data_IF_060590490804
#
_entry.id   IF_060590490804
#
_cell.length_a   1.000
_cell.length_b   1.000
_cell.length_c   1.000
_cell.angle_alpha   90.00
_cell.angle_beta   90.00
_cell.angle_gamma   90.00
#
_symmetry.space_group_name_H-M   'P 1'
#
loop_
_entity.id
_entity.type
_entity.pdbx_description
1 polymer ?
#
# COMPACT_ATOMS: atom_id res chain seq x y z
N UNK A 1 9.19 -11.23 -13.04
CA UNK A 1 8.74 -12.50 -13.44
C UNK A 1 9.75 -13.58 -13.27
N UNK A 2 11.43 -13.54 -13.53
CA UNK A 2 12.44 -14.02 -13.69
C UNK A 2 12.53 -15.41 -11.96
N UNK A 3 12.35 -15.01 -11.25
CA UNK A 3 12.39 -15.55 -9.97
C UNK A 3 11.22 -16.65 -10.04
N UNK A 4 10.18 -16.16 -10.15
CA UNK A 4 8.90 -17.26 -10.42
C UNK A 4 8.93 -18.18 -11.54
N UNK A 5 9.85 -17.63 -12.61
CA UNK A 5 9.44 -18.57 -13.62
C UNK A 5 10.41 -19.83 -12.89
N UNK A 6 12.15 -19.14 -12.33
CA UNK A 6 12.90 -20.10 -11.93
C UNK A 6 12.60 -21.06 -11.06
N UNK A 7 12.04 -20.57 -10.26
CA UNK A 7 11.48 -21.12 -9.15
C UNK A 7 10.17 -22.52 -9.45
N UNK A 8 9.72 -22.05 -10.62
CA UNK A 8 8.22 -22.70 -11.00
C UNK A 8 6.74 -22.29 -10.44
N UNK A 9 6.92 -21.31 -9.64
CA UNK A 9 6.07 -20.36 -8.76
C UNK A 9 4.79 -20.26 -9.86
N UNK A 10 5.37 -19.23 -10.64
CA UNK A 10 4.64 -18.68 -12.53
C UNK A 10 3.51 -19.83 -12.58
N UNK A 11 3.74 -21.04 -12.79
CA UNK A 11 2.62 -22.01 -13.06
C UNK A 11 2.33 -22.45 -12.20
N UNK A 12 2.44 -22.65 -10.90
CA UNK A 12 2.05 -23.08 -9.92
C UNK A 12 0.85 -21.98 -9.39
N UNK A 13 0.88 -20.57 -9.13
CA UNK A 13 0.40 -19.50 -9.26
C UNK A 13 -0.78 -19.22 -10.02
N UNK A 14 -0.51 -19.55 -11.61
CA UNK A 14 -1.68 -19.68 -12.81
C UNK A 14 -2.25 -20.54 -12.70
N UNK A 15 -2.32 -22.19 -11.67
CA UNK A 15 -3.17 -23.20 -11.91
C UNK A 15 -3.85 -22.95 -10.70
N UNK A 16 -3.70 -22.27 -9.25
CA UNK A 16 -4.28 -22.00 -8.21
C UNK A 16 -5.03 -21.21 -8.23
N UNK A 17 -4.94 -20.05 -9.27
CA UNK A 17 -5.94 -18.91 -9.68
C UNK A 17 -6.92 -19.45 -10.88
N UNK A 18 -6.81 -20.42 -11.64
CA UNK A 18 -7.65 -20.96 -12.73
C UNK A 18 -8.53 -22.66 -11.49
N UNK A 19 -7.74 -22.86 -10.37
CA UNK A 19 -9.01 -23.35 -9.52
C UNK A 19 -9.66 -22.43 -9.12
N UNK A 20 -9.95 -21.27 -8.92
CA UNK A 20 -10.71 -20.34 -8.10
C UNK A 20 -10.57 -20.11 -6.53
N UNK A 21 -8.97 -20.54 -6.27
CA UNK A 21 -8.65 -20.45 -4.94
C UNK A 21 -9.07 -19.13 -4.28
N UNK A 22 -9.16 -19.07 -3.08
CA UNK A 22 -8.87 -17.69 -2.25
C UNK A 22 -7.53 -16.99 -2.37
N UNK A 23 -7.53 -15.78 -3.13
CA UNK A 23 -5.86 -15.70 -3.61
C UNK A 23 -5.87 -13.76 -3.44
N UNK A 24 -4.83 -12.90 -2.49
CA UNK A 24 -4.89 -12.14 -2.42
C UNK A 24 -3.56 -11.64 -2.75
N UNK A 25 -3.27 -10.52 -4.04
CA UNK A 25 -2.39 -10.30 -4.94
C UNK A 25 -2.19 -8.54 -3.87
N UNK A 26 -1.59 -8.06 -3.80
CA UNK A 26 -0.52 -6.86 -2.68
C UNK A 26 -0.04 -6.41 -4.07
N UNK A 27 0.39 -4.90 -4.11
CA UNK A 27 0.84 -4.12 -4.84
C UNK A 27 1.51 -4.53 -6.19
N UNK A 28 2.65 -5.60 -5.69
CA UNK A 28 3.41 -6.15 -7.39
C UNK A 28 2.05 -7.65 -7.60
N UNK A 29 1.60 -8.18 -6.50
CA UNK A 29 0.60 -9.15 -6.72
C UNK A 29 -0.43 -9.13 -7.41
N UNK A 30 -1.07 -7.54 -7.51
CA UNK A 30 -2.31 -7.03 -8.59
C UNK A 30 -1.56 -7.15 -9.86
N UNK A 31 -0.05 -6.28 -10.13
CA UNK A 31 0.68 -6.39 -11.20
C UNK A 31 1.18 -7.89 -11.82
N UNK A 32 1.46 -8.41 -11.60
CA UNK A 32 1.62 -9.41 -12.09
C UNK A 32 0.13 -10.48 -12.41
N UNK A 33 -0.75 -10.05 -12.34
CA UNK A 33 -1.79 -10.80 -12.81
C UNK A 33 -1.98 -10.58 -14.28
N UNK A 34 -1.48 -8.86 -14.95
CA UNK A 34 -1.68 -8.39 -16.45
C UNK A 34 -1.10 -9.26 -17.18
N UNK A 35 -0.84 -8.84 -18.37
CA UNK A 35 -0.07 -9.20 -19.71
C UNK A 35 0.95 -8.93 -19.28
N UNK A 36 1.61 -8.15 -19.06
CA UNK A 36 2.96 -7.34 -19.17
C UNK A 36 3.26 -6.24 -18.05
N UNK A 37 4.27 -5.95 -18.00
CA UNK A 37 4.60 -4.64 -17.63
C UNK A 37 6.01 -3.90 -18.54
N UNK A 38 6.26 -2.39 -18.12
CA UNK A 38 7.30 -1.90 -18.87
C UNK A 38 8.42 -1.83 -17.54
N UNK A 39 7.83 -2.42 -16.49
CA UNK A 39 9.25 -2.09 -15.67
C UNK A 39 10.29 -3.05 -16.03
N UNK A 40 11.76 -2.13 -16.31
CA UNK A 40 12.76 -2.86 -16.73
C UNK A 40 12.82 -2.95 -18.15
N UNK A 41 11.78 -2.63 -18.80
CA UNK A 41 11.57 -3.05 -19.93
C UNK A 41 10.40 -4.18 -19.86
N UNK A 42 9.67 -4.60 -21.44
CA UNK A 42 9.01 -5.68 -21.52
C UNK A 42 9.00 -6.96 -20.73
N UNK A 43 8.33 -6.86 -19.62
CA UNK A 43 7.84 -8.18 -18.94
C UNK A 43 6.45 -8.82 -19.56
N UNK A 44 6.63 -10.17 -19.44
CA UNK A 44 5.16 -11.25 -19.38
C UNK A 44 4.88 -11.15 -18.09
N UNK A 45 3.39 -10.83 -17.35
CA UNK A 45 3.19 -11.16 -16.15
C UNK A 45 2.38 -12.32 -16.40
N UNK A 46 1.96 -12.54 -15.44
CA UNK A 46 1.01 -13.76 -15.70
C UNK A 46 -0.58 -14.45 -16.62
N UNK A 47 -1.03 -13.55 -17.28
CA UNK A 47 -1.64 -12.92 -18.37
C UNK A 47 -3.14 -13.40 -17.62
N UNK A 48 -3.38 -12.79 -16.77
CA UNK A 48 -4.74 -13.43 -16.04
C UNK A 48 -6.18 -12.75 -16.56
N UNK A 49 -5.53 -11.11 -16.72
CA UNK A 49 -6.05 -10.04 -16.76
C UNK A 49 -5.60 -9.41 -17.97
N UNK A 50 -6.64 -8.76 -19.01
CA UNK A 50 -5.75 -7.88 -20.19
C UNK A 50 -5.22 -6.41 -19.70
N UNK A 51 -3.95 -6.21 -19.87
CA UNK A 51 -3.46 -4.89 -19.60
C UNK A 51 -2.22 -4.94 -19.19
N UNK A 52 -1.31 -3.74 -19.61
CA UNK A 52 -0.14 -2.97 -19.56
C UNK A 52 0.23 -1.88 -18.17
N UNK A 53 0.93 -3.05 -17.25
CA UNK A 53 1.64 -2.07 -16.52
C UNK A 53 2.55 -1.04 -16.93
N UNK A 54 1.96 -0.05 -16.58
CA UNK A 54 3.11 1.35 -17.56
C UNK A 54 2.95 1.93 -15.74
N UNK A 55 4.25 2.67 -16.70
CA UNK A 55 5.30 4.09 -15.55
C UNK A 55 3.97 5.11 -15.55
N UNK A 56 3.69 5.79 -14.43
CA UNK A 56 2.95 7.20 -14.15
C UNK A 56 3.53 8.09 -15.26
N UNK A 57 2.95 8.64 -15.64
CA UNK A 57 3.40 9.85 -16.95
C UNK A 57 4.20 11.14 -15.63
N UNK A 58 5.02 11.55 -15.81
CA UNK A 58 5.49 12.73 -14.78
C UNK A 58 5.80 13.52 -16.16
N UNK A 59 5.82 14.06 -17.28
CA UNK A 59 5.76 14.96 -18.09
C UNK A 59 4.61 15.84 -17.49
N UNK A 60 3.61 16.28 -17.02
CA UNK A 60 3.21 17.25 -16.53
C UNK A 60 3.47 17.70 -14.92
N UNK A 61 4.82 17.09 -14.42
CA UNK A 61 5.04 17.59 -13.48
C UNK A 61 4.72 16.45 -11.92
N UNK A 62 4.05 15.24 -12.82
CA UNK A 62 3.88 14.78 -11.07
C UNK A 62 5.02 13.94 -10.64
N UNK A 63 4.62 14.20 -9.31
CA UNK A 63 5.86 13.38 -8.58
C UNK A 63 5.84 12.06 -8.49
N UNK A 64 6.96 11.23 -9.01
CA UNK A 64 6.76 9.53 -9.53
C UNK A 64 7.81 9.37 -8.50
N UNK A 65 7.92 7.92 -7.56
CA UNK A 65 6.74 7.21 -7.19
C UNK A 65 5.56 7.90 -6.51
N UNK A 66 4.38 7.37 -7.08
CA UNK A 66 2.76 8.08 -6.05
C UNK A 66 3.30 7.38 -4.74
N UNK A 67 3.58 7.92 -3.78
CA UNK A 67 3.79 7.89 -2.04
C UNK A 67 2.55 8.82 -1.49
N UNK A 68 1.95 7.79 -0.87
CA UNK A 68 0.93 8.35 0.30
C UNK A 68 -0.12 7.78 0.23
N UNK A 69 -1.36 8.80 1.22
CA UNK A 69 -2.40 8.41 1.44
C UNK A 69 -3.37 9.07 0.21
N UNK A 70 -4.44 8.06 -0.49
CA UNK A 70 -5.11 8.12 -1.73
C UNK A 70 -6.74 7.80 -1.59
N UNK A 71 -7.71 8.19 -1.88
CA UNK A 71 -9.06 7.90 -1.71
C UNK A 71 -9.78 6.78 -2.56
N UNK A 72 -9.97 5.81 -1.95
CA UNK A 72 -10.60 4.61 -2.93
C UNK A 72 -12.32 5.38 -3.80
N UNK A 73 -12.06 4.67 -4.96
CA UNK A 73 -13.52 4.90 -5.94
C UNK A 73 -13.54 3.95 -5.43
N UNK A 74 -14.98 3.27 -5.24
CA UNK A 74 -15.10 1.66 -5.42
C UNK A 74 -16.05 1.76 -6.67
N UNK A 75 -15.58 0.92 -7.60
CA UNK A 75 -17.02 0.55 -9.14
C UNK A 75 -17.63 -0.23 -9.45
N UNK A 76 -17.26 -1.14 -8.38
CA UNK A 76 -18.04 -2.93 -8.06
C UNK A 76 -18.04 -2.95 -6.55
N UNK A 77 -18.84 -3.22 -6.44
CA UNK A 77 -18.76 -3.82 -4.44
C UNK A 77 -18.64 -5.27 -4.34
N UNK A 78 -17.69 -5.39 -3.46
CA UNK A 78 -17.21 -6.43 -3.13
C UNK A 78 -17.25 -6.41 -1.47
N UNK A 79 -17.11 -8.17 -1.23
CA UNK A 79 -17.17 -8.24 0.28
C UNK A 79 -15.68 -7.49 0.81
N UNK A 80 -14.85 -8.06 0.10
CA UNK A 80 -13.32 -7.23 0.79
C UNK A 80 -13.28 -5.88 0.85
N UNK A 81 -14.30 -4.80 -0.02
CA UNK A 81 -13.71 -3.58 -0.11
C UNK A 81 -15.00 -2.56 0.55
N UNK A 82 -16.07 -3.51 1.73
CA UNK A 82 -17.29 -3.33 2.45
C UNK A 82 -16.80 -1.45 2.95
N UNK A 83 -17.39 -0.93 3.06
CA UNK A 83 -17.03 0.72 3.72
C UNK A 83 -15.83 1.13 3.63
N UNK A 84 -14.95 0.68 2.55
CA UNK A 84 -14.17 1.12 1.53
C UNK A 84 -14.03 2.55 0.98
N UNK A 85 -15.51 2.93 0.40
CA UNK A 85 -15.61 3.64 -0.54
C UNK A 85 -14.97 4.82 0.48
N UNK A 86 -14.41 6.43 -0.64
CA UNK A 86 -14.21 7.37 0.00
C UNK A 86 -13.25 7.33 1.02
N UNK A 87 -12.43 5.97 1.89
CA UNK A 87 -11.49 5.73 2.43
C UNK A 87 -10.08 5.78 1.44
N UNK A 88 -8.77 6.57 2.76
CA UNK A 88 -8.07 6.67 2.12
C UNK A 88 -6.75 5.50 2.62
N UNK A 89 -6.43 4.94 1.79
CA UNK A 89 -5.35 3.70 1.89
C UNK A 89 -4.01 4.54 1.30
N UNK A 90 -3.22 3.15 1.90
CA UNK A 90 -1.54 4.03 1.60
C UNK A 90 -0.90 3.23 0.24
N UNK A 91 -0.39 3.91 -0.66
CA UNK A 91 0.07 3.95 -1.95
C UNK A 91 1.85 3.57 -1.99
N UNK A 92 2.36 3.10 -2.63
CA UNK A 92 3.86 3.56 -2.49
C UNK A 92 4.27 2.57 -3.78
N UNK A 93 4.19 3.11 -5.34
CA UNK A 93 4.52 2.78 -6.66
C UNK A 93 5.17 3.63 -7.75
N UNK A 94 5.45 3.40 -8.43
CA UNK A 94 5.85 4.14 -10.10
C UNK A 94 5.13 3.95 -11.24
N UNK A 95 4.45 2.49 -11.43
CA UNK A 95 3.70 1.40 -11.98
C UNK A 95 2.42 1.41 -12.00
N UNK A 96 1.42 1.20 -12.59
CA UNK A 96 0.06 1.33 -12.21
C UNK A 96 -0.62 0.63 -14.00
N UNK A 97 -1.94 0.48 -13.68
CA UNK A 97 -2.74 -0.14 -14.68
C UNK A 97 -3.96 0.82 -15.36
N UNK A 98 -3.77 0.98 -16.42
CA UNK A 98 -4.93 2.22 -16.39
C UNK A 98 -6.66 1.53 -16.88
N UNK A 99 -7.92 1.90 -16.28
CA UNK A 99 -9.00 0.96 -16.87
C UNK A 99 -9.04 1.00 -18.12
N UNK A 100 -9.47 0.21 -18.79
CA UNK A 100 -9.98 0.03 -20.28
C UNK A 100 -10.96 -0.85 -20.33
N UNK A 101 -11.80 -0.87 -21.71
CA UNK A 101 -12.95 -1.98 -21.99
C UNK A 101 -12.17 -3.41 -21.90
N UNK A 102 -11.37 -3.52 -22.06
CA UNK A 102 -10.39 -4.78 -22.50
C UNK A 102 -10.88 -5.63 -20.43
N UNK A 103 -10.21 -5.00 -19.73
CA UNK A 103 -10.29 -5.29 -17.84
C UNK A 103 -11.43 -4.82 -17.40
N UNK A 104 -12.54 -4.18 -17.72
CA UNK A 104 -13.67 -2.75 -17.24
C UNK A 104 -14.48 -4.27 -16.09
N UNK A 105 -14.41 -5.24 -16.81
CA UNK A 105 -15.17 -6.27 -16.06
C UNK A 105 -14.67 -7.07 -14.32
N UNK A 106 -13.52 -6.52 -14.06
CA UNK A 106 -12.49 -7.04 -13.23
C UNK A 106 -12.16 -6.11 -12.45
N UNK A 107 -12.59 -4.70 -12.11
CA UNK A 107 -12.30 -3.31 -11.74
C UNK A 107 -13.01 -2.87 -10.69
N UNK A 108 -12.62 -3.59 -9.17
CA UNK A 108 -13.67 -3.15 -8.31
C UNK A 108 -13.25 -1.92 -7.09
N UNK A 109 -11.96 -1.16 -7.58
CA UNK A 109 -12.09 -0.16 -6.84
C UNK A 109 -10.44 0.61 -7.94
N UNK A 110 -10.97 1.94 -8.18
CA UNK A 110 -10.03 2.88 -8.94
C UNK A 110 -9.57 4.66 -8.07
N UNK A 111 -8.40 4.54 -8.18
CA UNK A 111 -8.14 6.17 -7.91
C UNK A 111 -7.14 7.07 -8.96
N UNK A 112 -7.67 8.11 -8.49
CA UNK A 112 -6.54 9.09 -9.25
C UNK A 112 -5.58 9.40 -9.09
N UNK A 113 -4.32 9.57 -9.56
CA UNK A 113 -3.37 9.93 -9.19
C UNK A 113 -2.53 10.86 -10.62
N UNK A 114 -2.70 11.84 -10.81
CA UNK A 114 -2.75 12.23 -12.33
C UNK A 114 -3.73 11.70 -13.20
N UNK A 115 -3.72 10.76 -13.49
CA UNK A 115 -4.82 9.61 -14.45
C UNK A 115 -5.12 8.90 -13.58
N UNK A 116 -6.61 8.73 -13.53
CA UNK A 116 -7.44 7.43 -13.18
C UNK A 116 -6.24 6.05 -13.31
N UNK A 117 -6.48 5.19 -12.03
CA UNK A 117 -6.15 3.73 -12.06
C UNK A 117 -6.79 2.63 -11.24
N UNK A 118 -6.14 1.93 -11.87
CA UNK A 118 -7.24 0.36 -11.35
C UNK A 118 -5.95 0.36 -9.95
N UNK A 119 -7.11 0.75 -8.78
CA UNK A 119 -6.57 0.01 -7.59
C UNK A 119 -7.01 -1.16 -6.79
N UNK A 120 -8.23 -1.34 -7.06
CA UNK A 120 -8.22 -2.78 -6.72
C UNK A 120 -8.99 -4.06 -7.98
N UNK A 121 -8.92 -4.73 -8.35
CA UNK A 121 -9.48 -6.09 -8.71
C UNK A 121 -10.05 -7.30 -8.39
N UNK A 122 -11.01 -7.79 -8.44
CA UNK A 122 -11.83 -8.96 -7.97
C UNK A 122 -12.40 -9.78 -9.11
N UNK A 123 -11.80 -11.01 -9.31
CA UNK A 123 -12.44 -12.01 -10.23
C UNK A 123 -12.37 -13.31 -9.49
N UNK A 124 -14.35 -13.98 -9.60
CA UNK A 124 -14.23 -15.17 -8.14
C UNK A 124 -13.97 -15.05 -7.21
N UNK A 125 -12.78 -15.76 -6.55
CA UNK A 125 -12.59 -15.84 -5.30
C UNK A 125 -10.65 -14.78 -4.86
N UNK A 126 -10.56 -14.74 -6.52
CA UNK A 126 -9.07 -13.94 -6.81
C UNK A 126 -9.37 -11.86 -6.59
N UNK A 127 -8.62 -11.46 -5.88
CA UNK A 127 -8.81 -10.27 -5.27
C UNK A 127 -7.20 -10.08 -5.16
N UNK A 128 -7.63 -8.53 -5.38
CA UNK A 128 -5.77 -7.73 -5.44
C UNK A 128 -5.94 -6.19 -5.33
N UNK A 129 -5.05 -5.99 -5.21
CA UNK A 129 -5.12 -4.61 -4.29
C UNK A 129 -3.71 -3.97 -4.85
N UNK A 130 -3.93 -2.85 -5.28
CA UNK A 130 -2.77 -1.62 -5.69
C UNK A 130 -1.71 -1.11 -4.70
N UNK A 131 -2.54 -1.26 -3.38
CA UNK A 131 -2.33 0.30 -2.32
C UNK A 131 -1.47 -1.51 -1.13
N UNK A 132 -1.28 -1.26 0.10
CA UNK A 132 -0.72 -1.69 1.30
C UNK A 132 -1.90 -1.60 2.24
N UNK A 133 -2.59 -3.08 2.11
CA UNK A 133 -3.23 -2.68 3.15
C UNK A 133 -2.87 -2.98 4.70
N UNK A 134 -1.70 -3.62 4.69
CA UNK A 134 -0.78 -3.45 5.71
C UNK A 134 -0.72 -2.66 6.61
N UNK A 135 -0.26 -1.17 5.40
CA UNK A 135 0.09 -0.04 5.95
C UNK A 135 -0.87 1.46 5.70
N UNK A 136 -2.35 0.43 5.66
CA UNK A 136 -3.62 1.37 5.65
C UNK A 136 -4.04 1.87 6.54
N UNK A 137 -3.58 1.32 8.37
CA UNK A 137 -4.42 1.45 8.97
C UNK A 137 -5.55 0.79 9.23
N UNK A 138 -6.46 1.14 9.76
CA UNK A 138 -7.87 0.77 10.45
C UNK A 138 -8.56 0.30 9.37
N UNK A 139 -8.94 1.03 7.70
CA UNK A 139 -9.11 0.62 6.83
C UNK A 139 -8.43 -0.60 5.97
N UNK A 140 -7.12 -0.28 5.87
CA UNK A 140 -6.37 -2.01 5.54
C UNK A 140 -6.79 -2.57 6.75
N UNK A 141 -6.61 -2.67 7.87
CA UNK A 141 -7.06 -4.09 8.65
C UNK A 141 -8.20 -4.75 8.36
N UNK A 142 -9.69 -3.53 8.21
CA UNK A 142 -10.61 -3.96 7.90
C UNK A 142 -10.35 -5.05 6.48
N UNK A 143 -10.09 -4.68 5.47
CA UNK A 143 -9.97 -5.39 3.92
C UNK A 143 -9.07 -6.58 4.31
N UNK A 144 -8.17 -6.76 5.20
CA UNK A 144 -7.36 -7.81 5.42
C UNK A 144 -8.23 -9.30 6.19
N UNK A 145 -8.75 -8.44 7.55
CA UNK A 145 -10.25 -9.08 7.92
C UNK A 145 -11.00 -10.03 7.20
N UNK A 146 -11.58 -9.30 6.19
CA UNK A 146 -12.82 -9.39 5.57
C UNK A 146 -11.89 -10.59 4.38
N UNK A 147 -10.57 -10.10 3.92
CA UNK A 147 -10.20 -11.67 3.48
C UNK A 147 -9.99 -12.93 3.87
N UNK A 148 -9.84 -12.76 5.48
CA UNK A 148 -9.25 -13.96 5.68
C UNK A 148 -10.82 -14.57 6.46
N UNK A 149 -11.73 -13.94 6.53
CA UNK A 149 -13.01 -14.83 7.08
C UNK A 149 -13.86 -13.66 6.35
N UNK A 150 -14.34 -14.10 5.36
CA UNK A 150 -15.36 -13.88 4.24
C UNK A 150 -16.57 -14.73 4.92
N UNK A 151 -17.47 -13.91 5.18
CA UNK A 151 -18.75 -14.22 5.81
C UNK A 151 -19.02 -13.61 7.16
N UNK A 152 -18.28 -12.72 7.68
CA UNK A 152 -18.53 -11.67 8.93
C UNK A 152 -19.75 -10.70 8.29
N UNK A 153 -21.08 -11.14 8.69
CA UNK A 153 -22.62 -10.48 8.33
C UNK A 153 -21.72 -8.79 8.93
N UNK A 154 -21.22 -8.00 8.48
CA UNK A 154 -20.78 -6.98 8.76
C UNK A 154 -22.35 -5.42 8.34
N UNK A 155 -22.71 -5.18 9.14
CA UNK A 155 -23.42 -4.04 9.26
C UNK A 155 -22.80 -2.89 8.14
N UNK A 156 -23.49 -3.30 7.17
CA UNK A 156 -23.63 -1.71 5.82
C UNK A 156 -22.54 -0.57 6.65
N UNK A 157 -21.99 0.03 6.93
CA UNK A 157 -21.29 1.43 7.24
C UNK A 157 -21.71 2.09 6.31
N UNK A 158 -22.45 3.34 6.51
CA UNK A 158 -23.03 3.99 5.33
C UNK A 158 -21.62 4.72 4.74
N UNK A 159 -21.74 5.29 3.48
CA UNK A 159 -20.61 5.77 2.84
C UNK A 159 -20.29 7.18 3.48
N UNK A 160 -19.48 7.57 3.83
CA UNK A 160 -18.57 9.30 4.67
C UNK A 160 -18.63 10.17 2.81
N UNK A 161 -18.83 11.39 3.16
CA UNK A 161 -18.30 12.34 1.85
C UNK A 161 -16.69 11.99 1.08
N UNK A 162 -17.41 12.16 -0.29
CA UNK A 162 -16.10 11.83 -1.46
C UNK A 162 -14.79 12.56 -1.10
N UNK A 163 -13.74 11.97 -0.65
CA UNK A 163 -12.72 12.51 -0.82
C UNK A 163 -12.11 11.93 -2.19
N UNK A 164 -11.60 13.06 -3.27
CA UNK A 164 -10.96 12.80 -4.51
C UNK A 164 -9.38 13.27 -4.15
N UNK A 165 -8.94 13.54 -3.01
CA UNK A 165 -7.37 14.28 -3.19
C UNK A 165 -6.36 13.43 -1.85
N UNK A 166 -5.11 13.11 -2.27
CA UNK A 166 -4.43 13.26 -1.78
C UNK A 166 -4.33 13.90 -0.64
N UNK A 167 -4.22 13.07 0.68
CA UNK A 167 -4.25 13.15 1.94
C UNK A 167 -2.89 14.15 1.88
N UNK A 168 -2.81 15.46 2.48
CA UNK A 168 -1.49 15.99 3.36
C UNK A 168 -0.75 14.93 4.02
N UNK A 169 0.47 14.75 3.83
CA UNK A 169 1.43 13.66 4.78
C UNK A 169 2.23 14.40 5.72
N UNK A 170 0.89 14.38 6.92
CA UNK A 170 2.59 14.16 8.43
C UNK A 170 3.20 12.95 8.77
N UNK A 171 4.40 13.20 8.88
CA UNK A 171 5.62 12.35 9.06
C UNK A 171 6.42 12.61 10.38
N UNK A 172 6.08 12.10 11.42
CA UNK A 172 6.26 11.85 12.90
C UNK A 172 7.59 11.38 12.62
N UNK A 173 8.77 11.90 13.04
CA UNK A 173 10.37 12.15 12.98
C UNK A 173 10.67 11.78 14.31
N UNK A 174 11.80 10.54 14.66
CA UNK A 174 12.21 10.28 16.08
C UNK A 174 13.39 10.34 16.09
N UNK A 175 14.46 10.01 16.88
CA UNK A 175 15.90 10.08 16.55
C UNK A 175 15.82 9.03 17.51
N UNK A 176 17.13 8.11 16.79
CA UNK A 176 17.24 6.70 17.85
C UNK A 176 18.90 6.75 18.03
N UNK A 177 19.32 6.97 19.58
CA UNK A 177 20.59 6.73 19.63
C UNK A 177 21.20 5.81 20.48
N UNK A 178 22.10 5.20 21.02
CA UNK A 178 22.53 4.91 21.89
C UNK A 178 23.15 5.82 23.09
N UNK A 179 22.90 5.39 23.98
CA UNK A 179 23.32 6.26 25.61
C UNK A 179 24.66 5.31 26.03
N UNK A 180 25.41 5.99 27.23
CA UNK A 180 26.27 5.54 27.36
C UNK A 180 26.13 3.89 28.22
N UNK A 181 25.33 3.64 28.63
CA UNK A 181 24.74 2.46 29.07
C UNK A 181 24.37 0.90 27.91
N UNK A 182 24.43 1.77 26.67
CA UNK A 182 23.75 0.70 25.34
C UNK A 182 22.66 1.09 25.30
N UNK A 183 21.80 1.50 25.67
CA UNK A 183 20.72 1.45 25.47
C UNK A 183 20.40 2.30 23.99
N UNK A 184 18.88 1.98 23.82
CA UNK A 184 18.55 2.57 22.46
C UNK A 184 17.20 3.83 23.14
N UNK A 185 17.78 4.63 23.12
CA UNK A 185 16.86 6.34 23.68
C UNK A 185 16.42 7.17 22.64
N UNK A 186 15.68 7.96 22.52
CA UNK A 186 15.25 9.41 21.89
C UNK A 186 15.37 10.25 22.05
N UNK A 187 15.60 10.75 23.41
CA UNK A 187 16.17 12.38 23.93
C UNK A 187 17.72 12.20 24.40
N UNK A 188 18.31 13.32 23.76
CA UNK A 188 19.84 13.62 24.87
C UNK A 188 19.84 13.58 26.20
N UNK A 189 18.43 13.26 26.97
CA UNK A 189 18.46 14.21 28.20
C UNK A 189 17.86 12.57 29.12
N UNK A 190 18.05 11.75 28.75
CA UNK A 190 17.48 10.37 29.21
C UNK A 190 18.98 9.94 30.42
N UNK A 191 20.04 10.07 30.68
CA UNK A 191 21.18 10.02 30.94
C UNK A 191 22.28 10.71 31.06
N UNK A 192 22.08 12.10 31.03
CA UNK A 192 23.21 13.53 31.66
C UNK A 192 23.52 12.37 33.03
N UNK A 193 24.50 11.93 33.48
CA UNK A 193 24.18 11.83 35.02
C UNK A 193 24.95 13.07 35.38
N UNK A 194 24.45 14.68 35.82
CA UNK A 194 25.12 15.65 35.74
C UNK A 194 25.70 15.43 37.25
N UNK A 195 25.86 14.32 37.91
CA UNK A 195 26.25 14.20 39.50
C UNK A 195 27.45 14.09 39.40
N UNK A 196 29.06 15.41 39.47
CA UNK A 196 29.66 15.26 39.75
C UNK A 196 30.02 14.79 41.40
N UNK A 197 30.74 13.74 41.44
CA UNK A 197 31.33 12.94 42.86
C UNK A 197 32.33 14.26 43.24
N UNK A 198 32.17 15.07 43.19
CA UNK A 198 32.66 16.38 44.44
C UNK A 198 32.26 17.25 44.55
N UNK A 199 32.36 17.64 45.79
CA UNK A 199 31.65 18.34 46.66
C UNK A 199 31.96 19.23 46.83
N UNK A 200 31.09 20.53 45.91
CA UNK A 200 30.90 21.83 46.13
C UNK A 200 30.46 22.20 45.11
N UNK A 201 29.35 23.05 45.56
CA UNK A 201 28.16 23.92 45.24
C UNK A 201 28.60 25.16 43.99
N UNK A 202 28.07 24.80 42.97
CA UNK A 202 28.14 26.03 42.13
C UNK A 202 27.57 25.91 40.78
N UNK A 203 26.75 26.54 40.31
CA UNK A 203 25.42 26.47 39.23
C UNK A 203 25.82 27.91 38.59
N UNK A 204 27.47 27.51 37.30
CA UNK A 204 26.73 28.61 36.07
C UNK A 204 26.50 28.32 35.11
N UNK A 205 25.61 29.05 34.62
CA UNK A 205 24.63 28.55 33.47
C UNK A 205 24.71 29.63 32.57
N UNK A 206 25.56 28.82 31.28
CA UNK A 206 25.93 29.31 30.03
C UNK A 206 24.80 29.26 29.05
N UNK A 207 24.49 29.84 28.37
CA UNK A 207 23.39 30.22 27.23
C UNK A 207 24.20 30.42 26.01
N UNK A 208 24.55 29.56 25.10
CA UNK A 208 24.92 30.32 23.46
C UNK A 208 23.67 29.18 22.79
#
# INVERSE_FOLDING_TARGET
MDVLNRTGMANALREYIQRDRPFLGICLGLQLLFDSSEENGPVSGLGVIPGVVRRFDSSNGLIVPHIGWNALQITKDTPLLQGADGQHVYFVHSYRVLPSDANRNWISSICNYGDSFISSISMGNIQAVQFHPEKSGATGLSILKEFLRPNSLGTKVPARRKASKLAKRVIACLDVRSNDKGDLVVTKGDQYDVRDHTSSKEVHIFVH
#
